data_IF_696069144097
#
_entry.id   IF_696069144097
#
_cell.length_a   1.000
_cell.length_b   1.000
_cell.length_c   1.000
_cell.angle_alpha   90.00
_cell.angle_beta   90.00
_cell.angle_gamma   90.00
#
_symmetry.space_group_name_H-M   'P 1'
#
loop_
_entity.id
_entity.type
_entity.pdbx_description
1 polymer ?
#
# COMPACT_ATOMS: atom_id res chain seq x y z
N UNK A 1 -24.05 -4.73 -20.63
CA UNK A 1 -23.93 -6.01 -19.79
C UNK A 1 -23.74 -5.95 -18.89
N UNK A 2 -24.79 -6.64 -17.77
CA UNK A 2 -24.91 -6.44 -16.59
C UNK A 2 -23.88 -6.93 -15.65
N UNK A 3 -23.28 -6.65 -15.60
CA UNK A 3 -21.76 -6.42 -14.20
C UNK A 3 -22.18 -7.01 -12.89
N UNK A 4 -23.58 -7.30 -12.87
CA UNK A 4 -24.00 -8.03 -11.85
C UNK A 4 -23.61 -9.23 -10.59
N UNK A 5 -22.85 -9.66 -11.08
CA UNK A 5 -22.70 -11.29 -10.33
C UNK A 5 -20.92 -11.76 -10.49
N UNK A 6 -20.22 -10.75 -10.77
CA UNK A 6 -18.64 -11.09 -11.00
C UNK A 6 -18.44 -10.05 -9.42
N UNK A 7 -19.19 -8.83 -9.05
CA UNK A 7 -18.28 -7.69 -7.99
C UNK A 7 -17.47 -8.61 -6.79
N UNK A 8 -18.46 -9.45 -6.22
CA UNK A 8 -18.03 -10.35 -5.42
C UNK A 8 -18.44 -12.25 -5.01
N UNK A 9 -17.84 -13.14 -4.51
CA UNK A 9 -18.76 -14.52 -4.38
C UNK A 9 -20.15 -14.84 -3.58
N UNK A 10 -20.92 -15.40 -4.34
CA UNK A 10 -21.96 -15.69 -3.99
C UNK A 10 -22.55 -15.24 -2.33
N UNK A 11 -21.76 -16.22 -2.01
CA UNK A 11 -22.18 -16.06 -0.26
C UNK A 11 -21.66 -15.12 0.89
N UNK A 12 -20.56 -14.01 0.00
CA UNK A 12 -19.99 -13.25 0.72
C UNK A 12 -20.89 -11.87 0.85
N UNK A 13 -21.44 -11.73 2.25
CA UNK A 13 -22.78 -10.05 2.36
C UNK A 13 -20.85 -9.15 2.07
N UNK A 14 -21.62 -7.86 1.59
CA UNK A 14 -21.24 -6.58 2.06
C UNK A 14 -20.25 -6.38 3.24
N UNK A 15 -18.77 -6.04 3.67
CA UNK A 15 -18.29 -5.54 4.93
C UNK A 15 -18.93 -4.46 5.25
N UNK A 16 -19.00 -4.79 7.09
CA UNK A 16 -19.08 -4.30 7.78
C UNK A 16 -18.36 -3.63 8.91
N UNK A 17 -18.19 -2.47 9.03
CA UNK A 17 -17.31 -2.32 10.37
C UNK A 17 -17.27 -3.46 11.43
N UNK A 18 -16.16 -3.74 12.00
CA UNK A 18 -16.08 -4.81 12.84
C UNK A 18 -15.50 -3.82 14.31
N UNK A 19 -15.33 -4.62 15.33
CA UNK A 19 -15.10 -3.89 16.80
C UNK A 19 -13.09 -4.18 16.32
N UNK A 20 -12.45 -2.72 16.58
CA UNK A 20 -11.47 -2.15 16.98
C UNK A 20 -10.91 -2.49 18.38
N UNK A 21 -9.82 -3.75 18.14
CA UNK A 21 -8.92 -4.07 18.78
C UNK A 21 -8.30 -2.54 19.54
N UNK A 22 -7.55 -3.14 21.34
CA UNK A 22 -7.16 -1.77 21.47
C UNK A 22 -5.91 -1.47 20.93
N UNK A 23 -5.17 -0.06 21.18
CA UNK A 23 -3.87 -0.06 20.17
C UNK A 23 -2.92 -0.55 21.12
N UNK A 24 -1.87 -1.25 19.75
CA UNK A 24 -0.44 -1.84 20.44
C UNK A 24 0.78 -1.35 20.89
N UNK A 25 1.35 -1.47 21.92
CA UNK A 25 2.42 -0.51 22.64
C UNK A 25 3.31 -1.03 21.59
N UNK A 26 4.50 -0.14 21.89
CA UNK A 26 5.39 -0.10 20.80
C UNK A 26 6.63 0.28 22.23
N UNK A 27 7.97 -0.59 22.66
CA UNK A 27 8.78 -0.40 23.77
C UNK A 27 9.26 1.16 23.72
N UNK A 28 9.55 1.72 24.59
CA UNK A 28 10.38 3.36 24.90
C UNK A 28 11.52 3.11 23.99
N UNK A 29 12.38 2.17 23.75
CA UNK A 29 13.76 1.75 23.46
C UNK A 29 13.65 1.83 21.59
N UNK A 30 12.66 1.90 20.98
CA UNK A 30 11.51 1.99 19.95
C UNK A 30 11.87 3.41 19.23
N UNK A 31 13.15 4.33 18.66
CA UNK A 31 12.58 5.43 18.26
C UNK A 31 10.98 5.52 17.08
N UNK A 32 10.49 6.65 17.65
CA UNK A 32 8.99 6.99 16.95
C UNK A 32 9.45 8.26 15.98
N UNK A 33 8.50 7.74 15.20
CA UNK A 33 8.24 9.92 14.22
C UNK A 33 7.67 10.32 14.87
N UNK A 34 8.35 11.76 14.39
CA UNK A 34 7.48 12.67 15.67
C UNK A 34 5.87 12.74 15.36
N UNK A 35 5.44 11.89 14.30
CA UNK A 35 3.60 12.72 14.26
C UNK A 35 3.16 11.35 15.04
N UNK A 36 3.63 10.55 15.64
CA UNK A 36 3.39 9.25 16.54
C UNK A 36 2.08 9.85 17.40
N UNK A 37 1.05 9.71 17.63
CA UNK A 37 -0.19 9.99 18.43
C UNK A 37 -0.09 12.16 18.93
N UNK A 38 0.14 12.56 18.05
CA UNK A 38 -0.10 14.03 17.73
C UNK A 38 -1.16 14.36 17.62
N UNK A 39 -1.83 14.71 17.73
CA UNK A 39 -3.74 15.94 17.29
C UNK A 39 -3.48 16.28 16.53
N UNK A 40 -2.34 17.32 15.91
CA UNK A 40 -1.56 17.99 14.64
C UNK A 40 -0.37 17.04 14.15
N UNK A 41 -0.66 16.21 13.28
CA UNK A 41 0.20 15.96 12.76
C UNK A 41 0.59 16.86 11.54
N UNK A 42 2.05 17.64 11.51
CA UNK A 42 1.81 18.68 10.48
C UNK A 42 2.33 17.59 9.23
N UNK A 43 1.85 17.95 7.77
CA UNK A 43 1.65 17.53 6.78
C UNK A 43 3.42 16.94 6.73
N UNK A 44 3.05 15.69 6.49
CA UNK A 44 4.85 15.45 6.23
C UNK A 44 4.84 15.51 4.71
N UNK A 45 3.86 16.48 3.85
CA UNK A 45 4.45 16.37 2.86
C UNK A 45 5.75 17.74 2.50
N UNK A 46 6.91 17.46 3.26
CA UNK A 46 7.88 18.19 2.82
C UNK A 46 8.76 17.53 2.62
N UNK A 47 9.96 17.78 1.86
CA UNK A 47 11.05 17.01 1.63
C UNK A 47 11.99 16.99 0.42
N UNK A 48 13.05 16.76 0.17
CA UNK A 48 13.74 16.36 -1.03
C UNK A 48 13.07 15.82 -2.20
N UNK A 49 12.96 15.21 -2.97
CA UNK A 49 12.98 14.26 -3.80
C UNK A 49 13.75 13.23 -3.70
N UNK A 50 15.32 13.93 -4.32
CA UNK A 50 16.48 13.67 -4.71
C UNK A 50 16.92 13.46 -3.33
N UNK A 51 17.14 11.56 -3.06
CA UNK A 51 18.28 11.67 -1.71
C UNK A 51 19.69 11.46 -2.29
N UNK A 52 19.74 11.83 -0.77
CA UNK A 52 21.54 11.38 -0.67
C UNK A 52 21.86 10.03 -0.42
N UNK A 53 22.75 9.39 -1.07
CA UNK A 53 23.11 8.54 -0.22
C UNK A 53 23.39 7.51 1.13
N UNK A 54 23.26 8.49 2.05
CA UNK A 54 23.10 8.26 3.54
C UNK A 54 21.61 7.80 3.95
N UNK A 55 21.07 8.56 3.14
CA UNK A 55 19.26 8.48 2.86
C UNK A 55 18.81 7.48 2.48
N UNK A 56 19.68 6.91 1.07
CA UNK A 56 19.21 5.82 0.54
C UNK A 56 19.13 4.34 1.29
N UNK A 57 20.66 4.54 2.02
CA UNK A 57 20.86 3.21 2.69
C UNK A 57 19.99 3.08 3.71
N UNK A 58 19.61 4.27 4.33
CA UNK A 58 18.61 4.12 5.47
C UNK A 58 17.38 3.84 4.98
N UNK A 59 16.84 4.12 3.90
CA UNK A 59 15.68 3.47 3.55
C UNK A 59 15.25 2.30 3.00
N UNK A 60 16.49 1.58 2.62
CA UNK A 60 16.40 0.17 2.14
C UNK A 60 16.46 -0.77 3.24
N UNK A 61 16.71 -0.31 4.35
CA UNK A 61 16.71 -1.00 5.35
C UNK A 61 15.32 -0.97 6.37
N UNK A 62 14.79 -0.07 6.60
CA UNK A 62 13.61 0.90 6.42
C UNK A 62 12.58 -0.65 5.43
N UNK A 63 12.37 -0.17 4.26
CA UNK A 63 12.05 -1.33 3.10
C UNK A 63 11.88 -2.90 3.16
N UNK A 64 13.41 -3.09 2.95
CA UNK A 64 13.73 -4.34 3.80
C UNK A 64 12.65 -4.88 4.81
N UNK A 65 12.50 -4.41 5.90
CA UNK A 65 11.60 -4.59 7.13
C UNK A 65 10.27 -4.81 6.93
N UNK A 66 9.37 -3.28 5.95
CA UNK A 66 8.23 -3.83 5.55
C UNK A 66 8.09 -4.70 4.44
N UNK A 67 8.65 -5.09 3.97
CA UNK A 67 8.70 -6.33 2.55
C UNK A 67 8.87 -7.76 4.04
N UNK A 68 9.44 -7.88 4.55
CA UNK A 68 9.56 -8.96 5.78
C UNK A 68 8.41 -9.08 6.38
N UNK A 69 7.74 -7.97 6.70
CA UNK A 69 6.50 -8.54 7.58
C UNK A 69 5.22 -8.32 6.78
N UNK A 70 5.47 -7.52 5.67
CA UNK A 70 4.22 -7.68 4.46
C UNK A 70 4.29 -9.73 4.04
N UNK A 71 5.09 -10.13 3.90
CA UNK A 71 5.60 -11.67 3.52
C UNK A 71 4.76 -12.37 4.64
N UNK A 72 5.12 -11.78 6.14
CA UNK A 72 4.18 -12.96 7.37
C UNK A 72 3.28 -12.74 7.51
N UNK A 73 2.79 -11.29 6.86
CA UNK A 73 1.58 -11.13 7.22
C UNK A 73 0.50 -12.00 5.90
N UNK A 74 1.20 -12.06 4.47
CA UNK A 74 0.67 -12.67 3.53
C UNK A 74 0.47 -14.46 3.88
N UNK A 75 1.73 -15.24 4.63
CA UNK A 75 1.56 -16.36 5.05
C UNK A 75 0.69 -16.51 5.94
N UNK A 76 0.07 -15.37 6.59
CA UNK A 76 -0.94 -15.70 7.80
C UNK A 76 -2.32 -15.36 7.09
N UNK A 77 -2.65 -14.42 6.08
CA UNK A 77 -3.78 -14.53 5.53
C UNK A 77 -4.62 -16.07 5.04
N UNK A 78 -5.60 -16.55 5.60
CA UNK A 78 -6.06 -17.91 5.87
C UNK A 78 -7.61 -17.60 6.25
N UNK A 79 -8.34 -18.45 5.93
CA UNK A 79 -9.99 -18.10 6.29
C UNK A 79 -9.91 -18.32 7.97
N UNK A 80 -10.22 -17.78 8.73
CA UNK A 80 -10.57 -18.14 9.72
C UNK A 80 -10.16 -16.99 11.09
N UNK A 81 -8.93 -16.97 10.36
CA UNK A 81 -8.14 -15.62 10.76
C UNK A 81 -8.45 -13.73 10.69
N UNK A 82 -8.45 -13.26 11.69
CA UNK A 82 -9.30 -12.05 12.07
C UNK A 82 -8.16 -10.79 11.29
N UNK A 83 -8.43 -9.68 10.73
CA UNK A 83 -7.66 -8.54 10.44
C UNK A 83 -6.83 -7.90 11.12
N UNK A 84 -7.40 -7.87 12.52
CA UNK A 84 -6.76 -7.52 13.85
C UNK A 84 -5.34 -8.57 13.92
N UNK A 85 -5.53 -10.13 13.97
CA UNK A 85 -4.76 -11.11 13.66
C UNK A 85 -3.51 -10.41 12.96
N UNK A 86 -3.66 -9.98 11.85
CA UNK A 86 -2.62 -10.22 10.55
C UNK A 86 -2.18 -8.46 11.30
N UNK A 87 -2.66 -7.55 11.55
CA UNK A 87 -1.49 -6.84 12.32
C UNK A 87 -1.35 -6.58 13.78
N UNK A 88 -1.42 -7.91 14.19
CA UNK A 88 -0.65 -8.18 15.23
C UNK A 88 0.83 -8.62 14.47
N UNK A 89 0.64 -9.64 13.95
CA UNK A 89 1.61 -10.23 13.43
C UNK A 89 2.59 -8.77 12.61
N UNK A 90 1.95 -8.17 11.72
CA UNK A 90 2.95 -6.79 11.15
C UNK A 90 3.39 -6.61 12.34
N UNK A 91 2.87 -6.15 13.32
CA UNK A 91 3.42 -5.15 14.67
C UNK A 91 4.32 -5.71 15.30
N UNK A 92 4.36 -7.38 15.93
CA UNK A 92 5.67 -8.07 16.18
C UNK A 92 6.80 -7.98 15.21
N UNK A 93 6.71 -8.40 14.02
CA UNK A 93 7.78 -8.79 13.14
C UNK A 93 8.57 -6.98 12.98
N UNK A 94 7.68 -6.20 12.72
CA UNK A 94 7.95 -4.66 12.88
C UNK A 94 9.09 -4.38 14.50
N UNK A 95 8.78 -4.73 15.27
CA UNK A 95 9.39 -4.43 16.56
C UNK A 95 10.54 -5.42 17.08
N UNK A 96 10.73 -6.63 16.67
CA UNK A 96 11.67 -7.56 16.69
C UNK A 96 13.02 -6.90 15.42
N UNK A 97 12.35 -6.06 14.89
CA UNK A 97 13.24 -6.06 13.98
C UNK A 97 14.02 -4.62 14.36
N UNK A 98 13.45 -3.76 15.19
CA UNK A 98 13.67 -2.43 16.32
C UNK A 98 13.00 -1.50 15.57
N UNK A 99 12.01 -2.00 14.84
CA UNK A 99 11.49 -0.68 13.66
C UNK A 99 10.18 -0.41 14.50
N UNK A 100 9.46 0.63 13.43
CA UNK A 100 7.98 1.67 14.10
C UNK A 100 7.60 1.09 13.14
N UNK A 101 6.31 0.88 13.83
CA UNK A 101 5.12 0.76 12.13
C UNK A 101 4.53 1.78 12.57
N UNK A 102 4.78 2.60 11.01
CA UNK A 102 4.92 4.17 10.38
C UNK A 102 3.32 4.46 10.47
N UNK A 103 2.18 3.50 10.15
CA UNK A 103 0.37 4.15 10.64
C UNK A 103 0.15 3.96 11.77
N UNK A 104 1.01 3.53 12.91
CA UNK A 104 0.77 3.52 14.28
C UNK A 104 0.51 4.84 14.65
N UNK A 105 -0.59 5.48 14.92
CA UNK A 105 -1.02 7.06 15.59
C UNK A 105 -0.48 8.07 14.39
N UNK A 106 -0.39 7.80 13.21
CA UNK A 106 -0.30 8.53 11.91
C UNK A 106 -1.69 9.49 11.68
N UNK A 107 -1.89 10.27 11.73
CA UNK A 107 -3.59 11.35 11.63
C UNK A 107 -4.23 10.16 12.83
N UNK A 108 -4.02 9.82 14.04
CA UNK A 108 -4.55 9.46 14.69
C UNK A 108 -4.92 7.80 14.14
N UNK A 109 -4.27 6.97 12.81
CA UNK A 109 -5.05 5.69 12.81
C UNK A 109 -4.29 5.01 13.76
N UNK A 110 -5.49 4.13 14.46
CA UNK A 110 -5.09 2.89 15.33
C UNK A 110 -4.62 1.93 15.75
N UNK A 111 -3.68 1.41 14.24
CA UNK A 111 -3.38 0.31 14.17
C UNK A 111 -2.07 0.40 13.13
N UNK A 112 -0.99 -1.09 13.27
CA UNK A 112 0.45 -0.85 12.46
C UNK A 112 0.20 -1.14 11.10
N UNK A 113 -0.44 -1.39 10.57
CA UNK A 113 -0.72 -2.05 9.39
C UNK A 113 -2.14 -1.50 8.55
N UNK A 114 -2.14 -1.17 7.19
CA UNK A 114 -3.71 -1.32 6.66
C UNK A 114 -4.10 -2.19 6.28
N UNK A 115 -5.18 -3.18 6.83
CA UNK A 115 -6.05 -4.20 6.06
C UNK A 115 -7.09 -4.03 5.06
N UNK A 116 -6.87 -3.88 4.00
CA UNK A 116 -8.45 -3.51 2.91
C UNK A 116 -8.59 -5.15 2.24
N UNK A 117 -10.12 -5.65 2.71
CA UNK A 117 -10.86 -6.65 2.24
C UNK A 117 -11.62 -6.23 0.90
N UNK A 118 -11.55 -7.15 -0.02
CA UNK A 118 -12.61 -7.78 -0.85
C UNK A 118 -12.74 -5.81 -1.59
N UNK A 119 -14.16 -5.68 -1.36
CA UNK A 119 -14.29 -3.91 -1.56
C UNK A 119 -13.55 -2.77 -0.96
N UNK A 120 -12.98 -3.01 0.20
CA UNK A 120 -12.06 -1.84 0.30
C UNK A 120 -10.55 -1.56 -0.10
N UNK A 121 -10.53 -0.23 -0.80
CA UNK A 121 -9.95 -0.02 -1.77
C UNK A 121 -8.65 -0.18 -1.04
N UNK A 122 -8.30 1.05 -0.31
CA UNK A 122 -7.06 1.27 0.56
C UNK A 122 -7.65 1.62 2.36
N UNK A 123 -6.76 1.58 3.29
CA UNK A 123 -6.89 2.63 4.60
C UNK A 123 -7.63 1.38 5.57
N UNK A 124 -7.79 0.17 5.01
CA UNK A 124 -9.13 -0.37 6.04
C UNK A 124 -8.13 -0.67 7.39
N UNK A 125 -8.83 -0.35 8.40
CA UNK A 125 -8.82 -0.39 9.77
C UNK A 125 -8.65 -2.26 10.88
N UNK A 126 -7.44 -2.64 10.49
CA UNK A 126 -7.43 -4.27 10.94
C UNK A 126 -8.17 -3.97 12.79
N UNK A 127 -9.39 -4.78 12.55
CA UNK A 127 -10.63 -5.40 13.43
C UNK A 127 -10.89 -6.39 13.71
N UNK A 128 -12.07 -6.90 14.32
CA UNK A 128 -12.20 -8.08 14.19
C UNK A 128 -12.94 -9.17 12.92
N UNK A 129 -12.87 -8.38 12.21
CA UNK A 129 -13.36 -9.12 10.96
C UNK A 129 -12.70 -9.98 10.74
N UNK A 130 -13.10 -11.43 10.30
CA UNK A 130 -12.60 -12.82 9.72
C UNK A 130 -13.04 -13.03 8.58
N UNK A 131 -11.59 -13.00 7.94
CA UNK A 131 -11.78 -13.52 6.56
C UNK A 131 -12.18 -15.11 6.57
N UNK A 132 -12.68 -15.14 5.41
CA UNK A 132 -13.38 -16.35 4.08
C UNK A 132 -12.98 -16.78 3.69
N UNK A 133 -12.60 -17.63 3.06
CA UNK A 133 -12.69 -18.68 1.31
C UNK A 133 -13.47 -17.83 0.59
N UNK A 134 -12.70 -17.50 -0.40
CA UNK A 134 -12.60 -16.39 -1.46
C UNK A 134 -12.49 -15.22 -1.22
N UNK A 135 -12.07 -14.95 -0.23
CA UNK A 135 -11.97 -13.26 0.01
C UNK A 135 -10.27 -12.72 -0.24
N UNK A 136 -9.82 -12.11 -0.85
CA UNK A 136 -9.13 -11.24 -1.18
C UNK A 136 -8.59 -10.21 -0.01
N UNK A 137 -7.53 -10.12 0.19
CA UNK A 137 -7.20 -9.01 1.26
C UNK A 137 -5.42 -8.38 1.07
N UNK A 138 -6.06 -7.03 0.96
CA UNK A 138 -4.46 -6.30 0.63
C UNK A 138 -4.12 -6.07 1.89
N UNK A 139 -2.80 -5.68 2.33
CA UNK A 139 -1.72 -5.46 3.79
C UNK A 139 -1.06 -4.54 2.82
N UNK A 140 -1.01 -3.45 3.79
CA UNK A 140 0.13 -2.19 3.82
C UNK A 140 0.35 -1.81 5.03
N UNK A 141 1.63 -2.05 4.75
CA UNK A 141 3.17 -2.08 5.25
C UNK A 141 3.82 -1.07 5.23
N UNK A 142 3.61 0.14 6.61
CA UNK A 142 5.07 1.17 6.70
C UNK A 142 5.82 0.58 7.91
N UNK A 143 7.21 0.51 7.45
CA UNK A 143 8.42 0.33 8.61
C UNK A 143 9.13 1.74 8.88
N UNK A 144 9.38 2.30 9.81
CA UNK A 144 10.23 3.50 9.96
C UNK A 144 11.24 2.78 11.56
N UNK A 145 12.85 3.33 10.86
CA UNK A 145 13.71 2.60 10.95
C UNK A 145 14.97 3.84 10.78
N UNK A 146 15.77 4.22 11.76
CA UNK A 146 16.61 5.51 11.94
C UNK A 146 16.07 7.03 10.64
N UNK A 147 14.92 7.11 11.38
CA UNK A 147 14.42 8.39 10.68
C UNK A 147 13.99 8.36 9.35
N UNK A 148 13.53 7.21 8.82
CA UNK A 148 13.00 7.42 7.48
C UNK A 148 12.07 5.74 7.22
N UNK A 149 11.28 6.05 6.46
CA UNK A 149 10.40 4.94 5.88
C UNK A 149 10.22 4.36 4.99
N UNK A 150 10.12 2.59 4.84
CA UNK A 150 10.38 1.88 3.77
C UNK A 150 8.22 1.67 3.28
N UNK A 151 7.81 1.56 2.41
CA UNK A 151 6.47 1.67 2.12
C UNK A 151 5.97 0.45 1.15
N UNK A 152 5.17 -0.36 1.47
CA UNK A 152 5.00 -1.54 0.51
C UNK A 152 3.68 -2.62 0.73
N UNK A 153 2.63 -2.88 0.01
CA UNK A 153 1.32 -3.73 -0.21
C UNK A 153 1.27 -4.80 -1.08
N UNK A 154 0.51 -5.68 -0.89
CA UNK A 154 0.56 -6.75 -1.70
C UNK A 154 -1.08 -7.39 -1.22
N UNK A 155 -1.57 -7.69 -2.32
CA UNK A 155 -3.28 -8.09 -2.53
C UNK A 155 -3.05 -10.35 -2.57
N UNK A 156 -3.25 -10.91 -1.73
CA UNK A 156 -3.64 -12.29 -0.82
C UNK A 156 -4.63 -12.88 -0.86
N UNK A 157 -4.69 -14.06 -1.64
CA UNK A 157 -5.69 -14.80 -1.78
C UNK A 157 -6.33 -15.22 -0.08
N UNK A 158 -7.16 -15.63 0.36
CA UNK A 158 -7.61 -16.31 1.00
C UNK A 158 -8.30 -17.48 0.89
N UNK A 159 -7.56 -18.60 1.06
CA UNK A 159 -8.12 -19.98 0.41
C UNK A 159 -7.91 -20.15 -0.81
N UNK A 160 -9.13 -20.69 -1.61
CA UNK A 160 -9.39 -20.69 -2.94
C UNK A 160 -10.42 -19.92 -3.46
N UNK A 161 -9.23 -18.78 -4.33
CA UNK A 161 -10.29 -17.63 -4.58
C UNK A 161 -11.07 -17.54 -6.47
N UNK A 162 -11.78 -17.14 -6.55
CA UNK A 162 -12.93 -16.63 -7.73
C UNK A 162 -11.49 -16.66 -8.74
N UNK A 163 -11.77 -16.98 -9.90
CA UNK A 163 -10.84 -16.72 -11.08
C UNK A 163 -10.62 -15.55 -11.64
N UNK A 164 -11.72 -14.69 -11.47
CA UNK A 164 -11.92 -13.13 -11.71
C UNK A 164 -11.41 -12.45 -10.61
N UNK A 165 -11.39 -12.90 -9.66
CA UNK A 165 -10.38 -12.01 -8.51
C UNK A 165 -8.76 -12.37 -8.75
N UNK A 166 -8.53 -13.88 -8.89
CA UNK A 166 -7.39 -13.86 -9.46
C UNK A 166 -6.85 -13.17 -10.34
N UNK A 167 -7.73 -13.08 -11.60
CA UNK A 167 -6.98 -12.52 -12.65
C UNK A 167 -7.34 -10.68 -12.23
N UNK A 168 -8.00 -10.81 -11.30
CA UNK A 168 -7.82 -9.08 -10.45
C UNK A 168 -6.29 -8.70 -10.07
N UNK A 169 -5.65 -9.88 -9.04
CA UNK A 169 -4.45 -9.70 -8.63
C UNK A 169 -3.42 -9.83 -9.43
N UNK A 170 -3.64 -10.52 -10.49
CA UNK A 170 -2.37 -10.77 -11.39
C UNK A 170 -2.05 -9.48 -12.45
N UNK A 171 -3.37 -9.36 -12.55
CA UNK A 171 -3.06 -8.01 -13.41
C UNK A 171 -2.88 -6.67 -12.65
N UNK A 172 -3.05 -6.47 -11.66
CA UNK A 172 -2.84 -5.26 -10.34
C UNK A 172 -1.38 -5.37 -10.44
N UNK A 173 -0.63 -6.36 -9.87
CA UNK A 173 0.80 -6.12 -9.93
C UNK A 173 1.71 -6.26 -11.39
N UNK A 174 0.69 -6.96 -12.41
CA UNK A 174 1.51 -6.53 -13.90
C UNK A 174 1.64 -4.90 -13.77
N UNK A 175 0.38 -4.45 -13.66
CA UNK A 175 -0.05 -2.97 -14.05
C UNK A 175 1.54 -1.93 -13.12
N UNK A 176 1.23 -2.49 -11.80
CA UNK A 176 2.26 -1.74 -10.73
C UNK A 176 3.85 -2.08 -11.55
N UNK A 177 3.98 -2.98 -11.87
CA UNK A 177 5.28 -2.89 -12.36
C UNK A 177 5.33 -2.74 -13.94
N UNK A 178 4.31 -2.27 -14.92
CA UNK A 178 4.27 -1.79 -15.44
C UNK A 178 4.74 0.18 -15.59
N UNK A 179 4.39 0.32 -14.74
CA UNK A 179 3.98 1.76 -14.41
C UNK A 179 5.71 2.06 -13.66
N UNK A 180 6.36 1.02 -12.71
CA UNK A 180 7.81 1.18 -12.28
C UNK A 180 8.93 1.23 -13.75
N UNK A 181 8.18 0.03 -14.87
CA UNK A 181 9.16 0.19 -15.42
C UNK A 181 9.33 1.43 -16.75
N UNK A 182 8.14 2.07 -16.55
CA UNK A 182 8.21 3.56 -17.47
C UNK A 182 8.95 4.53 -16.58
N UNK A 183 8.51 4.73 -15.53
CA UNK A 183 9.37 5.57 -14.64
C UNK A 183 11.03 5.74 -14.70
N UNK A 184 11.28 6.55 -15.98
CA UNK A 184 12.77 6.51 -16.32
C UNK A 184 13.03 7.72 -16.49
N UNK A 185 14.40 8.13 -16.41
CA UNK A 185 14.66 9.84 -15.75
C UNK A 185 14.97 10.56 -17.25
N UNK A 186 14.31 11.83 -17.05
CA UNK A 186 13.84 12.99 -17.69
C UNK A 186 12.47 12.48 -18.31
N UNK A 187 11.82 12.12 -17.86
CA UNK A 187 10.31 11.38 -18.09
C UNK A 187 9.17 12.40 -17.07
N UNK A 188 8.37 12.65 -17.52
CA UNK A 188 7.43 13.82 -16.16
C UNK A 188 6.93 12.26 -15.48
N UNK A 189 6.35 12.47 -13.64
CA UNK A 189 5.99 11.08 -13.39
C UNK A 189 4.86 10.87 -14.16
N UNK A 190 3.74 11.15 -14.34
CA UNK A 190 2.36 11.46 -15.22
C UNK A 190 2.64 10.16 -15.97
N UNK A 191 3.70 9.81 -16.60
CA UNK A 191 3.68 8.64 -17.57
C UNK A 191 3.40 7.44 -16.74
N UNK A 192 3.72 7.07 -15.15
CA UNK A 192 3.35 5.71 -14.85
C UNK A 192 1.85 5.82 -14.75
N UNK A 193 1.34 6.81 -14.59
CA UNK A 193 -0.20 6.24 -14.16
C UNK A 193 -0.79 6.04 -15.87
N UNK A 194 -0.46 7.00 -16.82
CA UNK A 194 -0.78 6.81 -18.25
C UNK A 194 -0.37 5.25 -18.50
N UNK A 195 0.35 4.89 -18.32
CA UNK A 195 0.68 3.25 -18.66
C UNK A 195 -0.12 2.24 -17.74
N UNK A 196 -0.45 2.44 -16.70
CA UNK A 196 -0.94 1.60 -15.86
C UNK A 196 -2.39 1.86 -16.00
N UNK A 197 -3.28 2.91 -16.43
CA UNK A 197 -4.63 2.94 -17.09
C UNK A 197 -5.03 2.59 -18.11
N UNK A 198 -3.89 2.74 -19.09
CA UNK A 198 -4.00 2.42 -20.21
C UNK A 198 -3.86 0.51 -20.52
N UNK A 199 -3.22 0.01 -19.36
CA UNK A 199 -3.36 -1.45 -19.41
C UNK A 199 -4.28 -2.24 -18.48
N UNK A 200 -4.71 -1.38 -17.54
CA UNK A 200 -6.07 -2.09 -16.62
C UNK A 200 -7.29 -2.01 -17.73
N UNK A 201 -7.59 -0.86 -18.19
CA UNK A 201 -8.65 -0.80 -19.19
C UNK A 201 -8.99 -1.92 -20.53
N UNK A 202 -7.38 -2.30 -20.47
CA UNK A 202 -7.81 -3.07 -21.62
C UNK A 202 -8.81 -4.61 -21.31
N UNK A 203 -9.01 -4.60 -19.83
CA UNK A 203 -9.38 -5.80 -19.30
C UNK A 203 -11.17 -4.93 -18.52
N UNK A 204 -11.36 -3.99 -18.92
CA UNK A 204 -12.49 -3.40 -18.51
C UNK A 204 -12.44 -3.01 -16.84
N UNK A 205 -11.31 -3.04 -16.49
CA UNK A 205 -10.72 -2.77 -15.06
C UNK A 205 -10.77 -0.94 -14.81
N UNK A 206 -10.72 -0.29 -13.77
CA UNK A 206 -10.83 0.80 -13.28
C UNK A 206 -9.08 1.21 -12.42
N UNK A 207 -8.60 2.22 -12.78
CA UNK A 207 -7.49 2.34 -11.51
C UNK A 207 -8.60 3.65 -10.83
N UNK A 208 -8.68 4.08 -9.51
CA UNK A 208 -8.39 5.08 -8.70
C UNK A 208 -7.65 6.19 -8.61
N UNK A 209 -8.36 6.91 -8.60
CA UNK A 209 -7.54 8.68 -8.64
C UNK A 209 -7.04 9.19 -7.69
N UNK A 210 -7.91 9.17 -6.78
CA UNK A 210 -7.55 10.12 -5.49
C UNK A 210 -6.57 9.74 -4.85
N UNK A 211 -6.25 8.43 -4.61
CA UNK A 211 -4.86 7.70 -3.89
C UNK A 211 -3.94 7.58 -4.93
N UNK A 212 -2.80 8.24 -4.74
CA UNK A 212 -2.00 7.65 -5.38
C UNK A 212 -0.50 7.66 -4.52
N UNK A 213 0.15 7.05 -5.32
CA UNK A 213 1.78 6.88 -5.01
C UNK A 213 2.84 8.26 -4.55
N UNK A 214 3.40 8.20 -4.15
CA UNK A 214 4.11 8.94 -3.47
C UNK A 214 5.85 9.19 -3.36
N UNK A 215 6.66 10.33 -2.77
CA UNK A 215 8.05 10.20 -2.76
C UNK A 215 8.06 9.71 -1.03
N UNK A 216 9.07 9.15 -0.68
CA UNK A 216 8.85 8.42 0.40
C UNK A 216 10.67 8.51 1.21
N UNK A 217 10.76 9.13 1.96
CA UNK A 217 12.04 8.90 2.95
C UNK A 217 12.09 9.31 4.27
N UNK A 218 12.72 10.60 4.75
CA UNK A 218 11.98 11.23 5.97
C UNK A 218 10.69 11.43 6.17
N UNK A 219 10.27 11.88 5.55
CA UNK A 219 9.00 12.14 5.34
C UNK A 219 7.78 10.94 5.34
N UNK A 220 7.29 10.42 5.54
CA UNK A 220 6.12 9.16 5.33
C UNK A 220 5.72 9.56 3.89
N UNK A 221 5.38 10.80 3.37
CA UNK A 221 4.74 11.38 2.20
C UNK A 221 5.55 12.80 2.31
N UNK A 222 6.31 12.70 1.10
CA UNK A 222 7.31 13.87 0.89
C UNK A 222 6.74 14.86 -0.14
N UNK A 223 5.63 15.23 -0.46
CA UNK A 223 4.46 15.94 -1.26
C UNK A 223 5.22 15.58 -2.64
N UNK A 224 5.62 14.79 -3.06
CA UNK A 224 5.72 14.05 -4.58
C UNK A 224 4.50 13.31 -5.01
N UNK A 225 3.78 13.44 -5.56
CA UNK A 225 2.74 12.34 -6.02
C UNK A 225 2.84 11.45 -8.00
N UNK A 226 2.69 10.37 -7.18
CA UNK A 226 2.67 9.66 -8.54
C UNK A 226 1.32 9.25 -9.18
N UNK A 227 0.58 9.85 -9.85
CA UNK A 227 -0.50 9.33 -10.18
C UNK A 227 -0.73 8.01 -11.07
N UNK A 228 -1.99 6.96 -11.14
CA UNK A 228 -1.95 5.95 -11.52
C UNK A 228 -3.08 6.05 -12.62
N UNK A 229 -3.39 7.06 -13.02
CA UNK A 229 -3.91 7.27 -14.25
C UNK A 229 -3.51 8.13 -15.27
N UNK A 230 -4.29 8.98 -16.22
CA UNK A 230 -3.61 9.68 -17.41
C UNK A 230 -4.14 10.93 -16.83
N UNK A 231 -3.14 11.76 -16.12
CA UNK A 231 -3.19 13.04 -15.50
C UNK A 231 -2.46 13.90 -16.31
N UNK A 232 -2.10 13.77 -17.45
CA UNK A 232 -1.27 14.72 -18.27
C UNK A 232 -2.09 15.92 -18.88
N UNK A 233 -1.77 17.26 -18.71
CA UNK A 233 -0.36 17.93 -18.20
C UNK A 233 -0.31 18.37 -17.03
N UNK A 234 -1.03 17.19 -15.92
CA UNK A 234 -0.69 16.98 -14.67
C UNK A 234 0.37 16.25 -13.93
N UNK A 235 1.23 16.68 -12.50
CA UNK A 235 2.03 16.16 -12.21
C UNK A 235 2.97 15.46 -13.26
N UNK A 236 3.92 16.78 -13.56
CA UNK A 236 4.97 16.60 -14.59
C UNK A 236 6.39 17.03 -13.91
N UNK A 237 6.40 16.68 -12.45
CA UNK A 237 7.71 16.25 -12.11
C UNK A 237 8.47 15.65 -12.75
N UNK A 238 9.87 16.09 -13.13
CA UNK A 238 10.84 15.32 -13.90
C UNK A 238 11.24 14.31 -13.38
N UNK A 239 11.63 12.98 -13.41
CA UNK A 239 12.35 11.89 -12.86
C UNK A 239 13.92 12.12 -12.75
N UNK A 240 14.57 12.21 -11.67
CA UNK A 240 15.92 12.28 -11.75
C UNK A 240 16.36 10.94 -10.67
N UNK A 241 17.53 10.60 -11.21
CA UNK A 241 18.56 9.92 -10.64
C UNK A 241 18.47 10.16 -9.15
N UNK A 242 18.48 8.95 -7.81
CA UNK A 242 18.16 9.05 -6.74
C UNK A 242 16.79 9.67 -6.08
N UNK A 243 16.03 9.76 -6.79
CA UNK A 243 14.63 9.75 -6.15
C UNK A 243 13.79 8.54 -5.88
N UNK A 244 13.62 8.68 -4.86
CA UNK A 244 12.79 7.63 -3.66
C UNK A 244 11.16 7.60 -4.15
N UNK A 245 10.34 6.63 -4.53
CA UNK A 245 9.38 7.20 -4.64
C UNK A 245 8.46 5.36 -4.63
N UNK A 246 6.75 5.30 -4.00
CA UNK A 246 6.15 4.51 -4.55
C UNK A 246 5.33 4.43 -6.09
N UNK A 247 4.98 3.35 -6.10
CA UNK A 247 3.79 2.65 -7.17
C UNK A 247 3.09 1.68 -7.01
N UNK A 248 1.94 1.98 -6.33
CA UNK A 248 0.47 1.37 -5.55
C UNK A 248 -0.83 1.74 -6.44
N UNK A 249 -0.92 1.39 -7.95
CA UNK A 249 -2.09 1.64 -8.49
C UNK A 249 -3.16 0.43 -7.42
N UNK A 250 -4.35 1.24 -7.01
CA UNK A 250 -6.08 0.36 -6.94
C UNK A 250 -6.54 0.53 -8.13
N UNK A 251 -7.18 -1.09 -8.64
CA UNK A 251 -7.25 -1.42 -9.37
C UNK A 251 -8.69 -2.13 -9.35
N UNK A 252 -10.04 -1.99 -9.73
CA UNK A 252 -11.06 -2.34 -9.30
C UNK A 252 -11.97 -3.35 -10.47
N UNK A 253 -12.78 -4.53 -10.36
CA UNK A 253 -13.49 -5.08 -11.22
C UNK A 253 -14.54 -4.06 -11.52
N UNK A 254 -15.14 -3.30 -10.88
CA UNK A 254 -16.64 -2.39 -11.16
C UNK A 254 -15.94 -0.91 -11.46
N UNK A 255 -16.74 -0.11 -10.89
CA UNK A 255 -16.74 1.08 -10.49
C UNK A 255 -15.39 1.54 -10.05
N UNK A 256 -14.76 2.68 -10.58
CA UNK A 256 -13.48 3.52 -9.27
C UNK A 256 -13.90 4.20 -8.08
N UNK A 257 -15.44 4.27 -8.82
CA UNK A 257 -16.26 5.44 -7.33
C UNK A 257 -16.07 4.92 -6.18
N UNK A 258 -15.84 5.66 -5.02
CA UNK A 258 -15.59 5.52 -3.93
C UNK A 258 -16.61 5.65 -2.51
N UNK A 259 -16.52 5.68 -1.40
CA UNK A 259 -17.31 5.73 -0.72
C UNK A 259 -16.50 5.47 0.88
N UNK A 260 -16.14 6.48 1.86
CA UNK A 260 -15.76 6.08 3.01
C UNK A 260 -16.40 6.23 4.04
N UNK A 261 -15.89 5.08 4.89
CA UNK A 261 -16.52 4.84 6.30
C UNK A 261 -16.65 5.99 7.12
N UNK A 262 -17.51 5.88 8.45
CA UNK A 262 -17.78 6.98 9.25
C UNK A 262 -16.57 6.82 10.46
N UNK A 263 -15.39 5.76 10.24
CA UNK A 263 -14.13 5.56 11.26
C UNK A 263 -13.35 7.05 10.67
N UNK A 264 -13.45 7.07 9.13
CA UNK A 264 -12.48 8.83 8.70
C UNK A 264 -11.65 8.03 8.11
N UNK A 265 -11.20 6.94 7.99
CA UNK A 265 -10.40 5.87 7.15
C UNK A 265 -10.46 4.63 5.84
N UNK A 266 -11.52 3.86 6.17
CA UNK A 266 -11.77 2.51 5.42
C UNK A 266 -12.61 3.40 3.82
N UNK A 267 -12.03 3.16 2.87
CA UNK A 267 -12.21 3.72 1.71
C UNK A 267 -12.73 2.79 1.09
N UNK A 268 -14.11 2.16 0.73
CA UNK A 268 -14.76 1.24 -0.27
C UNK A 268 -15.21 1.87 -1.20
N UNK A 269 -15.23 0.32 -2.38
CA UNK A 269 -15.36 0.73 -3.80
C UNK A 269 -17.53 1.11 -3.18
N UNK A 270 -18.03 2.01 -4.82
CA UNK A 270 -19.35 2.42 -4.00
C UNK A 270 -20.29 0.98 -4.98
N UNK A 271 -19.80 0.45 -5.61
CA UNK A 271 -20.52 -1.28 -6.34
C UNK A 271 -20.07 -1.96 -5.23
N UNK A 272 -19.57 -2.05 -4.08
CA UNK A 272 -19.02 -3.27 -3.52
C UNK A 272 -18.30 -4.04 -4.43
N UNK A 273 -17.51 -4.09 -5.40
CA UNK A 273 -16.64 -4.77 -6.80
C UNK A 273 -15.33 -5.03 -5.81
N UNK A 274 -14.76 -6.01 -5.99
CA UNK A 274 -13.35 -6.43 -5.64
C UNK A 274 -12.39 -5.16 -6.19
N UNK A 275 -11.25 -5.08 -5.14
CA UNK A 275 -10.26 -4.14 -5.19
C UNK A 275 -8.69 -5.08 -5.33
N UNK A 276 -7.87 -4.41 -5.63
CA UNK A 276 -6.76 -4.68 -5.70
C UNK A 276 -5.51 -4.05 -5.36
N UNK A 277 -4.68 -3.97 -4.76
CA UNK A 277 -3.56 -3.11 -4.84
C UNK A 277 -2.51 -3.74 -4.43
N UNK A 278 -1.18 -3.36 -5.12
CA UNK A 278 0.18 -4.06 -4.66
C UNK A 278 1.04 -2.40 -5.18
N UNK A 279 2.27 -2.49 -4.11
CA UNK A 279 3.15 -1.57 -4.04
C UNK A 279 4.47 -1.86 -4.30
N UNK A 280 5.61 -1.37 -4.33
CA UNK A 280 6.62 -0.76 -4.49
C UNK A 280 7.21 -0.14 -3.97
N UNK A 281 7.90 0.28 -2.68
CA UNK A 281 9.18 1.71 -2.57
C UNK A 281 10.16 1.22 -3.72
N UNK A 282 10.80 2.50 -4.99
CA UNK A 282 11.53 2.03 -5.34
C UNK A 282 12.69 3.05 -5.55
N UNK A 283 13.98 2.93 -5.68
CA UNK A 283 14.79 4.11 -6.23
C UNK A 283 15.05 3.97 -7.50
N UNK A 284 15.05 5.66 -8.22
CA UNK A 284 15.73 5.46 -9.22
C UNK A 284 17.21 5.41 -9.75
N UNK A 285 18.00 4.45 -10.47
CA UNK A 285 19.35 4.61 -10.62
C UNK A 285 19.61 5.37 -12.08
N UNK A 286 21.05 5.55 -12.04
CA UNK A 286 21.56 6.33 -13.24
C UNK A 286 21.42 5.03 -14.42
N UNK A 287 21.17 3.70 -14.26
CA UNK A 287 20.97 2.48 -15.39
C UNK A 287 19.44 2.27 -15.34
N UNK A 288 18.23 2.49 -14.61
CA UNK A 288 16.92 1.85 -14.30
C UNK A 288 16.43 2.50 -13.28
N UNK A 289 16.22 1.43 -12.57
CA UNK A 289 15.55 1.46 -10.84
C UNK A 289 15.74 0.27 -10.11
N UNK A 290 15.73 0.29 -8.67
CA UNK A 290 15.92 -0.82 -7.81
C UNK A 290 14.73 -1.04 -7.04
N UNK A 291 14.58 -1.99 -7.11
CA UNK A 291 13.34 -1.96 -5.64
C UNK A 291 13.71 -2.56 -4.00
N UNK A 292 13.04 -1.52 -3.28
CA UNK A 292 14.06 -1.66 -2.35
C UNK A 292 13.07 -2.41 -1.18
N UNK A 293 11.73 -2.89 -1.56
CA UNK A 293 11.18 -3.80 -0.93
C UNK A 293 10.90 -5.49 -1.37
N UNK A 294 12.24 -5.56 -1.67
CA UNK A 294 11.80 -6.75 -2.54
C UNK A 294 12.08 -7.73 -1.26
N UNK A 295 11.11 -8.32 -0.97
CA UNK A 295 11.11 -9.29 0.25
C UNK A 295 11.85 -10.76 0.19
N UNK A 296 12.99 -10.65 -0.75
CA UNK A 296 13.89 -12.00 -0.63
C UNK A 296 15.88 -11.08 -0.91
N UNK A 297 15.54 -9.37 -0.60
CA UNK A 297 16.30 -8.66 -0.36
C UNK A 297 17.04 -9.10 1.28
N UNK A 298 18.29 -8.89 1.13
CA UNK A 298 18.56 -9.48 3.13
C UNK A 298 18.80 -8.36 3.78
N UNK A 299 18.67 -8.15 4.73
CA UNK A 299 18.63 -6.76 5.74
C UNK A 299 20.01 -6.90 6.27
N UNK A 300 21.11 -5.72 5.25
CA UNK A 300 22.37 -5.59 5.31
C UNK A 300 22.59 -5.27 6.76
N UNK A 301 23.02 -5.57 8.09
CA UNK A 301 23.75 -5.29 9.30
C UNK A 301 24.74 -3.82 9.23
#
# INVERSE_FOLDING_TARGET
MTVDHWLRPKNRSVLEPGTIGPLRQVPSSIARPEYAFKDEAKSDNCGPYVQTPEVIERVRRASAIAAIALREAGKAAQPGITTDEIDAIVHEVILDHGAYPSTLGYLSFPKSCCTSLNEVVCHGIPDSTVMEEGDILNVDVTAYLDGVHGDTNATFPVGEIAPEAADLIDRTEEAMFRGIRAAKIGREVNVVGRVIEKYVGRFGYESVREFTGHGVAEGFHNGLIIPHYDSAPHYDDVIEPNMIFTVEPMVTLGSREWDQWDDGWTVTTRDKGYTAQFEHTFLITEDGYEILTDPDAEISA
#
